data_IF_387342384170
#
_entry.id   IF_387342384170
#
_cell.length_a   1.000
_cell.length_b   1.000
_cell.length_c   1.000
_cell.angle_alpha   90.00
_cell.angle_beta   90.00
_cell.angle_gamma   90.00
#
_symmetry.space_group_name_H-M   'P 1'
#
loop_
_entity.id
_entity.type
_entity.pdbx_description
1 polymer ?
#
# COMPACT_ATOMS: atom_id res chain seq x y z
N UNK A 1 -13.29 19.27 1.93
CA UNK A 1 -12.33 18.64 0.45
C UNK A 1 -11.44 18.54 0.30
N UNK A 2 -11.01 17.24 0.09
CA UNK A 2 -9.32 16.75 0.35
C UNK A 2 -8.58 17.43 -0.85
N UNK A 3 -7.74 18.27 -0.78
CA UNK A 3 -6.93 19.00 -1.83
C UNK A 3 -5.43 18.56 -1.74
N UNK A 4 -5.17 18.08 -2.80
CA UNK A 4 -3.63 17.66 -3.17
C UNK A 4 -2.78 18.54 -2.61
N UNK A 5 -2.25 19.51 -2.62
CA UNK A 5 -1.69 19.99 -2.97
C UNK A 5 -1.28 21.04 -1.31
N UNK A 6 -2.96 21.10 -0.20
CA UNK A 6 -2.92 21.55 1.13
C UNK A 6 -2.40 20.47 1.32
N UNK A 7 -2.92 19.49 1.39
CA UNK A 7 -2.27 17.96 2.45
C UNK A 7 -0.83 17.51 2.05
N UNK A 8 0.01 17.91 0.71
CA UNK A 8 1.24 18.06 0.80
C UNK A 8 2.23 19.13 1.28
N UNK A 9 1.77 20.31 1.51
CA UNK A 9 1.75 21.58 2.41
C UNK A 9 1.94 20.96 4.05
N UNK A 10 0.78 20.68 4.16
CA UNK A 10 0.54 20.06 5.78
C UNK A 10 1.73 19.32 6.12
N UNK A 11 1.97 18.19 5.37
CA UNK A 11 2.94 17.20 5.22
C UNK A 11 4.12 17.53 5.50
N UNK A 12 4.75 18.25 4.63
CA UNK A 12 5.84 19.33 4.41
C UNK A 12 6.41 20.31 5.95
N UNK A 13 5.42 21.12 6.08
CA UNK A 13 5.04 21.77 7.79
C UNK A 13 5.23 20.75 8.94
N UNK A 14 4.50 19.56 8.71
CA UNK A 14 5.05 18.41 9.86
C UNK A 14 6.21 18.08 10.07
N UNK A 15 6.82 18.09 8.87
CA UNK A 15 8.56 17.70 9.07
C UNK A 15 9.01 18.55 9.06
N UNK A 16 8.81 19.59 8.71
CA UNK A 16 9.55 20.81 9.11
C UNK A 16 9.75 21.10 10.49
N UNK A 17 8.54 20.61 11.28
CA UNK A 17 8.35 20.37 12.97
C UNK A 17 8.85 19.85 13.59
N UNK A 18 9.03 18.57 12.83
CA UNK A 18 9.62 17.09 13.68
C UNK A 18 9.52 16.27 12.38
N UNK A 19 11.51 16.12 12.11
CA UNK A 19 11.81 15.25 10.94
C UNK A 19 11.38 13.54 11.44
N UNK A 20 10.31 13.42 12.02
CA UNK A 20 9.95 11.97 12.39
C UNK A 20 8.79 11.94 11.67
N UNK A 21 8.04 10.84 12.15
CA UNK A 21 6.48 10.68 11.23
C UNK A 21 5.62 10.84 12.09
N UNK A 22 5.87 11.10 13.41
CA UNK A 22 4.55 11.89 14.11
C UNK A 22 3.78 12.35 13.97
N UNK A 23 4.24 13.86 13.52
CA UNK A 23 2.94 14.84 12.78
C UNK A 23 2.68 14.31 11.61
N UNK A 24 3.78 13.85 10.97
CA UNK A 24 2.83 13.48 9.56
C UNK A 24 1.91 12.78 9.87
N UNK A 25 1.53 11.52 10.87
CA UNK A 25 0.88 10.44 11.00
C UNK A 25 -0.91 11.40 11.21
N UNK A 26 -0.56 12.51 12.07
CA UNK A 26 -1.61 13.18 12.40
C UNK A 26 -2.25 14.04 11.21
N UNK A 27 -1.65 14.57 10.22
CA UNK A 27 -1.69 14.98 8.69
C UNK A 27 -3.06 13.94 8.02
N UNK A 28 -2.10 12.54 8.01
CA UNK A 28 -2.56 11.53 7.37
C UNK A 28 -4.05 10.91 7.97
N UNK A 29 -4.06 10.80 9.39
CA UNK A 29 -5.11 10.57 10.02
C UNK A 29 -6.34 11.82 9.63
N UNK A 30 -6.34 12.49 9.76
CA UNK A 30 -7.04 13.64 9.75
C UNK A 30 -7.94 13.70 8.32
N UNK A 31 -6.99 13.45 7.07
CA UNK A 31 -6.68 13.20 5.94
C UNK A 31 -8.02 11.89 5.25
N UNK A 32 -7.71 10.97 6.14
CA UNK A 32 -8.14 9.57 6.26
C UNK A 32 -9.86 9.06 6.83
N UNK A 33 -9.83 10.00 8.04
CA UNK A 33 -10.62 10.78 8.68
C UNK A 33 -12.32 10.33 7.51
N UNK A 34 -12.04 11.60 6.93
CA UNK A 34 -13.43 11.97 5.77
C UNK A 34 -12.95 11.29 4.54
N UNK A 35 -12.35 9.87 4.35
CA UNK A 35 -12.48 8.66 3.36
C UNK A 35 -13.18 9.11 1.90
N UNK A 36 -14.59 9.99 2.42
CA UNK A 36 -15.27 10.53 0.99
C UNK A 36 -14.92 11.31 0.33
N UNK A 37 -13.83 12.18 0.83
CA UNK A 37 -13.10 13.34 -0.11
C UNK A 37 -12.30 12.43 -0.20
N UNK A 38 -11.52 12.09 0.01
CA UNK A 38 -10.14 11.00 -0.93
C UNK A 38 -10.83 10.70 -2.01
N UNK A 39 -11.89 9.75 -1.56
CA UNK A 39 -12.57 9.00 -2.74
C UNK A 39 -12.98 10.08 -3.84
N UNK A 40 -13.68 11.15 -3.54
CA UNK A 40 -14.27 12.06 -5.05
C UNK A 40 -12.74 12.79 -5.31
N UNK A 41 -11.72 13.22 -5.07
CA UNK A 41 -10.44 13.62 -5.09
C UNK A 41 -9.74 13.08 -6.26
N UNK A 42 -9.45 11.34 -5.49
CA UNK A 42 -8.66 10.16 -6.28
C UNK A 42 -9.30 9.34 -7.33
N UNK A 43 -10.38 9.40 -7.05
CA UNK A 43 -11.53 8.40 -8.01
C UNK A 43 -11.49 7.23 -6.60
N UNK A 44 -12.72 6.52 -7.38
CA UNK A 44 -12.55 5.00 -6.53
C UNK A 44 -11.62 4.01 -7.09
N UNK A 45 -10.62 3.46 -6.88
CA UNK A 45 -9.94 2.28 -7.01
C UNK A 45 -10.48 1.86 -8.13
N UNK A 46 -9.94 1.26 -9.74
CA UNK A 46 -10.15 0.83 -10.38
C UNK A 46 -9.33 -0.38 -11.00
N UNK A 47 -7.82 0.01 -10.74
CA UNK A 47 -6.84 -1.07 -10.73
C UNK A 47 -5.83 -0.62 -9.70
N UNK A 48 -5.27 -1.71 -9.33
CA UNK A 48 -3.77 -1.62 -8.47
C UNK A 48 -2.88 -1.15 -9.21
N UNK A 49 -2.01 -0.39 -8.06
CA UNK A 49 -0.47 0.24 -8.45
C UNK A 49 -0.13 1.06 -7.53
N UNK A 50 0.98 1.34 -7.77
CA UNK A 50 1.69 2.61 -6.81
C UNK A 50 1.50 4.16 -7.88
N UNK A 51 0.27 5.13 -7.10
CA UNK A 51 0.53 6.12 -7.98
C UNK A 51 0.90 7.58 -7.12
N UNK A 52 2.01 7.61 -7.93
CA UNK A 52 2.71 9.40 -7.70
C UNK A 52 1.76 10.36 -7.42
N UNK A 53 1.91 10.76 -6.35
CA UNK A 53 1.31 12.28 -5.87
C UNK A 53 1.98 13.25 -5.72
N UNK A 54 3.07 12.58 -5.12
CA UNK A 54 4.39 13.36 -4.99
C UNK A 54 5.66 13.02 -4.52
N UNK A 55 6.62 13.39 -5.65
CA UNK A 55 7.83 12.85 -4.98
C UNK A 55 9.40 14.36 -4.77
N UNK A 56 10.06 14.13 -3.62
CA UNK A 56 11.16 14.94 -3.46
C UNK A 56 12.14 13.69 -2.55
N UNK A 57 13.25 14.23 -2.44
CA UNK A 57 14.25 14.19 -1.52
C UNK A 57 13.62 13.39 -0.05
N UNK A 58 12.90 14.10 0.05
CA UNK A 58 13.02 14.12 1.91
C UNK A 58 11.51 13.73 1.95
N UNK A 59 10.69 13.71 1.16
CA UNK A 59 9.30 13.36 1.12
C UNK A 59 8.84 12.79 0.21
N UNK A 60 7.96 11.43 -0.17
CA UNK A 60 7.20 10.81 -1.39
C UNK A 60 5.91 10.70 -0.07
N UNK A 61 4.91 10.73 -1.35
CA UNK A 61 3.45 10.84 -1.07
C UNK A 61 2.56 9.65 -2.05
N UNK A 62 2.37 8.78 -2.08
CA UNK A 62 1.46 7.96 -3.23
C UNK A 62 0.19 7.53 -2.83
N UNK A 63 -0.51 6.88 -3.58
CA UNK A 63 -1.93 6.52 -3.74
C UNK A 63 -2.03 5.14 -4.19
N UNK A 64 -1.56 4.51 -3.24
CA UNK A 64 -1.28 3.10 -2.98
C UNK A 64 -2.66 2.02 -3.18
N UNK A 65 -3.14 1.19 -4.48
CA UNK A 65 -4.42 0.68 -4.50
C UNK A 65 -3.88 -1.21 -4.69
N UNK A 66 -4.20 -1.64 -3.59
CA UNK A 66 -4.23 -3.06 -3.78
C UNK A 66 -4.88 -4.38 -4.35
N UNK A 67 -5.02 -5.12 -5.53
CA UNK A 67 -6.12 -6.13 -5.49
C UNK A 67 -6.51 -6.66 -4.62
N UNK A 68 -7.38 -6.97 -4.95
CA UNK A 68 -8.43 -8.44 -3.74
C UNK A 68 -6.75 -9.35 -3.24
N UNK A 69 -6.93 -10.11 -2.84
CA UNK A 69 -6.09 -11.16 -1.96
C UNK A 69 -4.51 -11.10 -2.64
N UNK A 70 -3.82 -9.93 -2.96
CA UNK A 70 -2.87 -9.33 -3.30
C UNK A 70 -2.18 -9.04 -2.35
N UNK A 71 -0.54 -9.60 -1.75
CA UNK A 71 0.11 -9.92 -0.81
C UNK A 71 1.43 -9.19 -1.66
N UNK A 72 2.78 -8.78 -1.04
CA UNK A 72 3.68 -8.29 -1.21
C UNK A 72 4.92 -8.90 -0.41
N UNK A 73 5.72 -9.04 -0.53
CA UNK A 73 6.71 -10.08 0.26
C UNK A 73 7.40 -9.10 1.60
N UNK A 74 7.89 -9.72 2.05
CA UNK A 74 8.59 -9.34 3.04
C UNK A 74 9.91 -7.84 2.95
N UNK A 75 9.34 -7.07 3.45
CA UNK A 75 10.68 -5.62 2.66
C UNK A 75 10.72 -4.70 3.13
N UNK A 76 11.63 -3.65 3.39
CA UNK A 76 11.60 -2.82 3.67
C UNK A 76 11.77 -1.29 3.15
N UNK A 77 11.56 -0.52 3.66
CA UNK A 77 11.74 0.98 2.87
C UNK A 77 13.43 1.88 3.28
N UNK A 78 13.88 1.21 4.71
CA UNK A 78 14.62 2.37 4.87
C UNK A 78 14.52 3.40 5.27
N UNK A 79 12.99 3.99 5.19
CA UNK A 79 12.75 5.03 5.83
C UNK A 79 11.76 5.14 6.39
N UNK A 80 11.51 5.75 7.18
CA UNK A 80 9.77 5.42 8.04
C UNK A 80 8.79 6.08 6.53
N UNK A 81 7.65 5.49 7.03
CA UNK A 81 6.39 5.63 6.60
C UNK A 81 5.10 5.81 7.22
N UNK A 82 3.96 6.19 6.91
CA UNK A 82 2.88 6.66 7.24
C UNK A 82 1.46 6.28 6.89
N UNK A 83 0.88 5.16 6.76
CA UNK A 83 0.01 4.48 5.84
C UNK A 83 -1.48 4.57 6.64
N UNK A 84 -2.28 5.58 5.54
CA UNK A 84 -3.71 5.53 5.73
C UNK A 84 -4.10 4.88 4.77
N UNK A 85 -5.53 4.45 5.14
CA UNK A 85 -6.58 3.52 4.67
C UNK A 85 -8.06 4.34 4.34
N UNK A 86 -8.04 4.74 2.72
CA UNK A 86 -9.12 5.55 2.90
C UNK A 86 -10.39 4.54 2.13
N UNK A 87 -9.93 3.54 1.74
CA UNK A 87 -10.87 2.51 1.36
C UNK A 87 -10.55 0.99 1.76
N UNK A 88 -11.46 0.07 2.11
CA UNK A 88 -11.28 -1.19 2.11
C UNK A 88 -9.87 -1.79 3.44
N UNK A 89 -9.18 -2.63 3.44
CA UNK A 89 -7.90 -3.36 4.62
C UNK A 89 -7.01 -3.49 3.86
N UNK A 90 -5.83 -2.98 4.25
CA UNK A 90 -4.49 -3.90 4.31
C UNK A 90 -3.84 -4.25 5.94
N UNK A 91 -3.67 -5.93 5.73
CA UNK A 91 -3.03 -6.58 7.04
C UNK A 91 -1.59 -6.43 6.78
N UNK A 92 -0.92 -5.94 7.87
CA UNK A 92 0.68 -6.24 7.91
C UNK A 92 1.01 -7.07 8.88
N UNK A 93 1.92 -7.91 8.28
CA UNK A 93 3.00 -8.86 8.93
C UNK A 93 4.21 -8.17 9.40
N UNK A 94 4.50 -7.87 10.26
CA UNK A 94 5.62 -7.80 10.85
C UNK A 94 6.96 -8.75 11.24
N UNK A 95 8.03 -8.27 10.90
CA UNK A 95 8.77 -9.48 10.71
C UNK A 95 10.29 -8.91 10.98
N UNK A 96 11.07 -9.93 12.08
CA UNK A 96 12.92 -9.19 12.51
C UNK A 96 13.54 -10.10 12.09
N UNK A 97 14.98 -9.30 11.83
CA UNK A 97 15.73 -10.44 11.69
C UNK A 97 16.03 -11.83 12.86
N UNK A 98 16.50 -12.88 12.29
CA UNK A 98 17.10 -14.21 13.32
C UNK A 98 18.59 -13.10 13.85
N UNK A 99 18.92 -13.62 15.30
CA UNK A 99 20.07 -13.30 15.58
C UNK A 99 20.78 -14.11 15.48
N UNK A 100 20.95 -15.47 14.38
CA UNK A 100 21.91 -16.34 14.66
C UNK A 100 22.98 -16.13 12.75
N UNK A 101 22.67 -14.81 12.64
CA UNK A 101 23.76 -14.16 11.63
C UNK A 101 22.97 -15.11 9.76
N UNK A 102 22.06 -15.90 10.18
CA UNK A 102 21.43 -16.46 8.55
C UNK A 102 20.51 -15.35 7.23
N UNK A 103 20.88 -14.29 7.58
CA UNK A 103 19.92 -13.24 7.23
C UNK A 103 18.45 -13.11 6.63
N UNK A 104 18.12 -14.45 7.45
CA UNK A 104 16.57 -14.78 7.82
C UNK A 104 15.72 -13.79 8.23
N UNK A 105 14.64 -13.96 8.30
CA UNK A 105 13.70 -13.08 9.23
C UNK A 105 12.70 -14.21 9.53
N UNK A 106 11.98 -13.89 10.81
CA UNK A 106 10.52 -14.39 11.78
C UNK A 106 9.52 -13.26 11.85
N UNK A 107 8.12 -14.03 12.00
CA UNK A 107 6.94 -12.88 12.11
C UNK A 107 6.96 -12.56 13.22
N UNK A 108 6.92 -11.35 13.89
CA UNK A 108 7.08 -11.14 15.00
C UNK A 108 6.04 -10.24 15.49
N UNK A 109 5.24 -9.90 14.81
CA UNK A 109 3.61 -9.52 14.73
C UNK A 109 2.24 -9.00 13.76
N UNK A 110 1.34 -8.92 13.71
CA UNK A 110 0.50 -7.97 13.07
C UNK A 110 0.18 -7.21 13.37
N UNK A 111 -0.60 -6.41 12.46
CA UNK A 111 -1.39 -4.87 12.17
C UNK A 111 -2.66 -5.13 11.28
N UNK A 112 -3.57 -5.27 10.78
CA UNK A 112 -4.90 -4.97 10.27
C UNK A 112 -4.98 -3.34 10.29
N UNK A 113 -5.22 -2.78 9.35
CA UNK A 113 -5.22 -1.29 8.83
C UNK A 113 -6.66 -1.45 7.82
N UNK A 114 -7.65 -0.67 9.02
CA UNK A 114 -9.10 -0.40 8.11
C UNK A 114 -9.35 1.20 7.71
N UNK A 115 -10.30 0.74 6.83
CA UNK A 115 -10.61 2.49 6.47
C UNK A 115 -10.80 3.78 7.43
N UNK A 116 -9.93 4.39 7.65
CA UNK A 116 -10.01 5.55 8.46
C UNK A 116 -8.64 5.38 9.31
N UNK A 117 -8.01 4.18 8.90
CA UNK A 117 -7.30 3.79 9.62
C UNK A 117 -5.55 4.56 9.40
N UNK A 118 -4.69 5.09 10.60
CA UNK A 118 -3.50 5.47 9.65
C UNK A 118 -2.63 5.17 10.91
N UNK A 119 -1.28 4.11 10.48
CA UNK A 119 -0.41 3.89 11.28
C UNK A 119 0.94 4.33 10.52
N UNK A 120 2.05 4.23 11.89
CA UNK A 120 3.41 5.01 11.37
C UNK A 120 3.99 3.57 11.43
N UNK A 121 5.07 3.35 10.44
CA UNK A 121 6.21 2.31 10.74
C UNK A 121 6.93 3.19 10.57
N UNK A 122 8.19 2.41 11.43
CA UNK A 122 9.52 2.99 11.53
C UNK A 122 10.53 2.68 10.47
N UNK A 123 11.66 3.69 10.74
CA UNK A 123 12.45 3.34 9.73
C UNK A 123 13.10 1.76 9.13
N UNK A 124 13.32 1.02 10.04
CA UNK A 124 13.82 -0.50 10.60
C UNK A 124 13.15 -1.28 10.14
N UNK A 125 11.43 -1.03 9.94
CA UNK A 125 10.82 -1.50 9.85
C UNK A 125 10.42 -3.03 9.27
N UNK A 126 10.40 -4.21 8.76
CA UNK A 126 10.32 -5.00 7.79
C UNK A 126 9.06 -5.69 8.24
N UNK A 127 8.47 -5.26 6.88
CA UNK A 127 6.51 -5.89 6.91
C UNK A 127 6.49 -6.55 5.36
N UNK A 128 5.36 -7.62 5.73
CA UNK A 128 4.45 -7.65 4.21
C UNK A 128 3.52 -7.32 4.34
N UNK A 129 2.85 -7.12 3.31
CA UNK A 129 1.46 -6.40 3.53
C UNK A 129 0.25 -7.53 2.51
N UNK A 130 -0.94 -7.73 3.17
CA UNK A 130 -1.73 -8.33 1.71
C UNK A 130 -2.98 -7.14 2.02
N UNK A 131 -3.85 -7.34 1.11
CA UNK A 131 -4.95 -7.22 0.56
C UNK A 131 -5.73 -8.20 1.03
N UNK A 132 -6.93 -8.63 2.38
CA UNK A 132 -7.32 -9.85 2.52
C UNK A 132 -8.76 -10.02 2.28
N UNK A 133 -9.16 -9.01 1.23
CA UNK A 133 -10.84 -8.54 1.21
C UNK A 133 -10.66 -8.96 -0.36
N UNK A 134 -11.92 -9.12 -0.96
CA UNK A 134 -12.05 -9.40 -2.16
C UNK A 134 -12.77 -8.14 -3.09
N UNK A 135 -12.05 -6.90 -2.72
CA UNK A 135 -12.43 -6.09 -3.53
C UNK A 135 -11.01 -5.35 -3.36
N UNK A 136 -11.08 -3.92 -4.09
CA UNK A 136 -9.59 -3.38 -4.02
C UNK A 136 -9.69 -2.26 -3.10
N UNK A 137 -8.27 -2.35 -2.58
CA UNK A 137 -8.30 -1.25 -0.94
C UNK A 137 -7.29 -0.09 -1.27
N UNK A 138 -7.86 0.84 -1.35
CA UNK A 138 -6.77 2.29 -1.71
C UNK A 138 -6.77 2.66 -0.35
N UNK A 139 -5.39 3.40 -0.57
CA UNK A 139 -4.57 3.62 1.04
C UNK A 139 -3.16 5.15 0.71
N UNK A 140 -3.39 5.93 1.14
CA UNK A 140 -2.51 6.66 1.27
C UNK A 140 -0.79 6.43 1.73
N UNK A 141 -0.22 6.38 1.34
CA UNK A 141 1.46 6.78 2.01
C UNK A 141 2.38 7.27 2.02
N UNK A 142 2.76 7.91 3.11
CA UNK A 142 3.89 9.09 2.90
C UNK A 142 5.03 8.63 3.90
N UNK A 143 5.88 8.86 2.84
CA UNK A 143 7.29 8.69 2.93
C UNK A 143 8.40 9.46 3.32
N UNK A 144 9.36 9.28 4.45
CA UNK A 144 9.90 10.51 5.05
C UNK A 144 11.57 10.10 4.19
N UNK A 145 11.57 10.24 2.81
CA UNK A 145 12.33 10.60 2.03
C UNK A 145 12.08 9.84 0.39
N UNK A 146 12.87 9.99 -0.65
CA UNK A 146 12.37 9.35 -1.75
C UNK A 146 12.79 7.94 -1.98
N UNK A 147 10.82 7.36 -2.13
CA UNK A 147 10.92 6.22 -1.83
C UNK A 147 11.16 5.21 -3.43
N UNK A 148 11.07 6.20 -4.58
CA UNK A 148 12.09 5.54 -5.85
C UNK A 148 13.67 5.11 -6.22
N UNK A 149 14.00 5.56 -4.89
CA UNK A 149 15.88 5.17 -4.87
C UNK A 149 15.45 4.26 -3.92
N UNK A 150 16.16 3.08 -4.61
CA UNK A 150 16.16 1.68 -4.28
C UNK A 150 17.25 1.33 -2.95
N UNK A 151 18.72 2.16 -3.40
CA UNK A 151 19.44 2.12 -2.49
C UNK A 151 19.66 1.48 -0.91
N UNK A 152 19.92 0.91 -0.62
CA UNK A 152 20.22 0.47 0.87
C UNK A 152 18.40 -0.22 0.94
N UNK A 153 17.45 -0.50 0.21
CA UNK A 153 16.26 -1.68 0.53
C UNK A 153 16.28 -2.63 0.17
N UNK A 154 15.88 -3.82 1.20
CA UNK A 154 15.80 -5.27 1.25
C UNK A 154 14.81 -6.01 1.10
N UNK A 155 14.64 -6.68 0.35
CA UNK A 155 13.26 -7.52 0.39
C UNK A 155 13.47 -9.15 0.84
N UNK A 156 12.64 -10.01 1.34
CA UNK A 156 12.90 -11.17 1.51
C UNK A 156 12.41 -12.32 1.19
N UNK A 157 12.71 -13.36 0.47
CA UNK A 157 12.49 -14.27 -0.22
C UNK A 157 10.84 -14.90 0.36
N UNK A 158 9.88 -15.04 0.12
CA UNK A 158 8.77 -15.64 0.85
C UNK A 158 8.91 -16.71 1.01
N UNK A 159 9.61 -17.92 0.48
CA UNK A 159 9.52 -19.48 0.54
C UNK A 159 11.11 -19.49 1.35
N UNK A 160 12.15 -19.21 1.20
CA UNK A 160 13.15 -19.24 2.12
C UNK A 160 13.45 -18.19 3.35
N UNK A 161 12.90 -17.15 3.25
CA UNK A 161 12.57 -15.74 4.03
C UNK A 161 14.22 -15.35 4.21
N UNK A 162 15.53 -15.95 3.34
CA UNK A 162 16.59 -14.92 2.58
C UNK A 162 16.77 -13.25 2.65
N UNK A 163 17.06 -12.89 2.96
CA UNK A 163 17.45 -11.29 2.48
C UNK A 163 18.00 -10.92 0.90
N UNK A 164 17.35 -10.31 0.00
CA UNK A 164 18.36 -9.96 -0.73
C UNK A 164 17.88 -8.79 -1.32
N UNK A 165 18.58 -7.70 -1.95
CA UNK A 165 18.05 -6.28 -2.58
C UNK A 165 16.69 -6.17 -3.10
N UNK A 166 15.99 -5.15 -2.45
CA UNK A 166 14.82 -5.05 -3.42
C UNK A 166 14.88 -5.02 -4.68
N UNK A 167 13.66 -5.82 -5.45
CA UNK A 167 13.55 -5.86 -7.02
C UNK A 167 12.18 -5.16 -7.07
N UNK A 168 12.65 -4.06 -7.28
CA UNK A 168 11.38 -3.13 -7.65
C UNK A 168 10.31 -3.67 -9.03
N UNK A 169 11.27 -3.75 -9.99
CA UNK A 169 10.36 -4.43 -10.98
C UNK A 169 9.85 -6.03 -10.55
N UNK A 170 10.22 -6.63 -10.19
CA UNK A 170 9.38 -7.83 -9.25
C UNK A 170 8.15 -7.10 -8.33
N UNK A 171 8.15 -5.75 -7.47
CA UNK A 171 7.45 -5.38 -6.95
C UNK A 171 6.28 -4.88 -7.92
N UNK A 172 6.63 -4.66 -9.28
CA UNK A 172 5.93 -3.46 -10.30
C UNK A 172 4.97 -5.08 -10.72
N UNK A 173 5.41 -5.92 -11.34
CA UNK A 173 4.89 -7.30 -12.07
C UNK A 173 4.04 -7.85 -11.57
N UNK A 174 4.24 -7.99 -9.41
CA UNK A 174 3.27 -8.19 -8.89
C UNK A 174 1.66 -7.51 -9.03
N UNK A 175 1.97 -6.06 -9.27
CA UNK A 175 1.00 -5.38 -9.66
C UNK A 175 0.73 -5.39 -10.71
N UNK A 176 1.06 -6.17 -11.69
CA UNK A 176 0.22 -6.14 -13.05
C UNK A 176 -0.13 -7.97 -13.30
N UNK A 177 0.60 -8.52 -12.43
CA UNK A 177 -0.41 -10.08 -12.53
C UNK A 177 -1.46 -10.07 -11.86
N UNK A 178 -1.52 -9.52 -10.81
CA UNK A 178 -3.11 -9.17 -9.86
C UNK A 178 -4.33 -8.26 -10.83
N UNK A 179 -3.77 -7.38 -11.54
CA UNK A 179 -4.33 -6.73 -11.94
C UNK A 179 -4.98 -7.44 -13.28
N UNK A 180 -3.97 -8.58 -14.28
CA UNK A 180 -4.70 -9.52 -14.70
C UNK A 180 -5.26 -10.44 -14.26
N UNK A 181 -5.22 -11.08 -13.27
CA UNK A 181 -6.76 -11.74 -12.92
C UNK A 181 -8.08 -11.04 -12.39
N UNK A 182 -7.89 -9.63 -12.20
CA UNK A 182 -8.97 -8.91 -11.98
C UNK A 182 -9.96 -8.83 -13.33
N UNK A 183 -8.67 -8.56 -14.35
CA UNK A 183 -9.79 -8.54 -15.67
C UNK A 183 -10.63 -9.87 -16.10
N UNK A 184 -9.77 -10.83 -16.54
CA UNK A 184 -10.01 -12.27 -16.55
C UNK A 184 -11.70 -12.67 -15.36
N UNK A 185 -11.71 -11.86 -14.28
CA UNK A 185 -12.72 -12.39 -13.46
C UNK A 185 -13.79 -11.50 -13.55
N UNK A 186 -13.89 -9.89 -14.13
CA UNK A 186 -15.03 -9.25 -15.02
C UNK A 186 -15.55 -9.75 -16.24
N UNK A 187 -14.72 -10.37 -17.59
CA UNK A 187 -15.22 -10.88 -18.39
C UNK A 187 -15.83 -11.77 -18.00
N UNK A 188 -15.50 -13.12 -17.22
CA UNK A 188 -16.25 -14.01 -17.32
C UNK A 188 -17.43 -13.86 -16.39
N UNK A 189 -17.90 -12.76 -15.49
CA UNK A 189 -18.96 -12.47 -15.03
C UNK A 189 -19.85 -11.62 -16.00
N UNK A 190 -19.21 -11.04 -16.74
CA UNK A 190 -20.03 -10.42 -18.13
C UNK A 190 -21.25 -11.28 -18.96
N UNK A 191 -19.51 -12.71 -19.22
CA UNK A 191 -20.33 -13.36 -20.23
C UNK A 191 -21.62 -14.71 -19.40
N UNK A 192 -21.36 -14.60 -18.64
CA UNK A 192 -22.37 -15.45 -17.90
C UNK A 192 -23.69 -14.46 -17.41
N UNK A 193 -23.20 -13.16 -16.88
CA UNK A 193 -24.72 -11.96 -16.96
C UNK A 193 -25.52 -12.26 -18.24
N UNK A 194 -25.06 -12.60 -19.78
CA UNK A 194 -25.95 -12.48 -20.74
C UNK A 194 -26.48 -14.15 -20.77
N UNK A 195 -25.79 -14.70 -20.46
CA UNK A 195 -26.44 -16.43 -21.06
C UNK A 195 -28.17 -16.28 -19.94
N UNK A 196 -28.03 -15.81 -19.02
CA UNK A 196 -29.54 -15.55 -18.13
C UNK A 196 -30.79 -15.24 -18.41
N UNK A 197 -30.71 -14.31 -19.47
CA UNK A 197 -32.17 -13.68 -20.16
C UNK A 197 -32.57 -14.43 -21.43
N UNK A 198 -32.12 -15.53 -21.98
CA UNK A 198 -32.84 -16.05 -22.91
C UNK A 198 -33.46 -17.38 -22.99
N UNK A 199 -34.64 -17.63 -22.08
CA UNK A 199 -35.34 -18.42 -22.17
C UNK A 199 -36.96 -17.59 -22.48
N UNK A 200 -37.32 -17.52 -23.65
CA UNK A 200 -39.12 -16.94 -23.46
C UNK A 200 -39.40 -18.11 -23.39
N UNK A 201 -40.70 -18.15 -22.29
CA UNK A 201 -42.06 -19.11 -22.81
C UNK A 201 -42.28 -18.82 -23.74
N UNK A 202 -42.56 -20.02 -24.69
CA UNK A 202 -43.62 -20.39 -25.52
C UNK A 202 -44.98 -21.09 -24.80
#
# INVERSE_FOLDING_TARGET
>A
MFDLEQFTADCRAALAADRSHRHVREVVARAVADSGSLLRALGEPKRAGLHKLHQAHDLTILNVVWAPMMTIMPHNHSMWAVIGIYTGREDNIFWRRLPDGSGKVEAAGAQALCERDAAPLGRDIIHSVTNPIPRLTGAIHVYGGDFFDPTYRSEWDPETLLEGPFDAERAVRRFEEANAVLRTDRDTKTDNGLSAHGTKLT
#
